data_IF_301292286433
#
_entry.id   IF_301292286433
#
_cell.length_a   1.000
_cell.length_b   1.000
_cell.length_c   1.000
_cell.angle_alpha   90.00
_cell.angle_beta   90.00
_cell.angle_gamma   90.00
#
_symmetry.space_group_name_H-M   'P 1'
#
loop_
_entity.id
_entity.type
_entity.pdbx_description
1 polymer ?
#
# COMPACT_ATOMS: atom_id res chain seq x y z
N UNK A 1 3.04 4.47 14.48
CA UNK A 1 3.72 3.07 13.69
C UNK A 1 2.73 3.32 12.84
N UNK A 2 3.22 3.06 11.15
CA UNK A 2 2.45 2.66 10.02
C UNK A 2 2.65 1.32 10.09
N UNK A 3 1.17 0.57 9.66
CA UNK A 3 0.99 -0.86 9.44
C UNK A 3 0.86 -0.78 8.54
N UNK A 4 1.52 -1.66 6.83
CA UNK A 4 1.32 -2.14 6.07
C UNK A 4 0.23 -3.50 6.27
N UNK A 5 -0.79 -3.51 5.17
CA UNK A 5 -1.97 -3.92 5.59
C UNK A 5 -2.28 -4.98 4.09
N UNK A 6 -1.78 -6.31 4.15
CA UNK A 6 -1.49 -6.97 3.07
C UNK A 6 -2.99 -8.03 2.94
N UNK A 7 -3.33 -8.43 1.87
CA UNK A 7 -4.53 -9.30 1.46
C UNK A 7 -4.11 -10.12 0.33
N UNK A 8 -4.79 -11.58 0.04
CA UNK A 8 -4.26 -12.09 -1.12
C UNK A 8 -5.15 -11.36 -2.38
N UNK A 9 -6.21 -11.09 -2.20
CA UNK A 9 -7.40 -10.83 -2.59
C UNK A 9 -6.79 -9.06 -3.30
N UNK A 10 -6.21 -8.45 -2.54
CA UNK A 10 -5.43 -6.97 -2.22
C UNK A 10 -5.31 -6.73 -4.27
N UNK A 11 -5.15 -5.70 -5.23
CA UNK A 11 -5.36 -5.28 -6.16
C UNK A 11 -3.68 -4.64 -5.81
N UNK A 12 -3.07 -4.60 -6.69
CA UNK A 12 -1.75 -3.94 -7.26
C UNK A 12 -2.06 -2.21 -6.92
N UNK A 13 -3.59 -1.55 -7.46
CA UNK A 13 -3.78 -0.45 -7.13
C UNK A 13 -3.98 -0.41 -5.89
N UNK A 14 -4.18 -1.10 -5.24
CA UNK A 14 -5.04 -1.04 -3.31
C UNK A 14 -3.94 -1.02 -2.71
N UNK A 15 -2.58 -2.14 -3.20
CA UNK A 15 -1.51 -1.90 -2.19
C UNK A 15 -0.76 -0.61 -2.71
N UNK A 16 -0.37 0.22 -4.12
CA UNK A 16 0.35 1.75 -4.37
C UNK A 16 -0.74 2.12 -3.49
N UNK A 17 -1.65 2.73 -3.43
CA UNK A 17 -2.60 3.53 -2.93
C UNK A 17 -2.04 3.62 -1.16
N UNK A 18 -2.23 2.44 -0.54
CA UNK A 18 -1.61 2.24 0.68
C UNK A 18 -0.01 2.94 1.03
N UNK A 19 0.23 2.49 0.05
CA UNK A 19 1.87 3.27 0.06
C UNK A 19 2.22 4.52 -0.38
N UNK A 20 1.20 5.05 -1.12
CA UNK A 20 1.07 6.35 -1.18
C UNK A 20 0.21 7.15 0.30
N UNK A 21 -0.18 6.59 1.29
CA UNK A 21 -1.26 6.94 2.08
C UNK A 21 0.17 6.85 3.45
N UNK A 22 1.04 5.75 3.45
CA UNK A 22 1.92 5.25 4.25
C UNK A 22 3.22 6.25 4.34
N UNK A 23 4.17 6.01 2.87
CA UNK A 23 4.81 6.38 2.44
C UNK A 23 5.65 7.68 2.31
N UNK A 24 4.26 8.04 1.28
CA UNK A 24 3.94 8.85 0.31
C UNK A 24 4.99 8.47 -0.93
N UNK A 25 5.73 7.65 -1.41
CA UNK A 25 5.86 6.72 -2.53
C UNK A 25 4.52 5.94 -3.00
N UNK A 26 5.17 5.98 -4.39
CA UNK A 26 4.75 4.75 -5.47
C UNK A 26 5.32 3.68 -5.60
N UNK A 27 4.63 2.38 -6.03
CA UNK A 27 5.74 1.46 -5.95
C UNK A 27 5.02 0.37 -7.16
N UNK A 28 6.30 -0.46 -8.22
CA UNK A 28 5.75 -0.68 -9.07
C UNK A 28 5.99 -2.39 -8.16
N UNK A 29 5.24 -3.35 -8.87
CA UNK A 29 5.12 -4.95 -8.24
C UNK A 29 5.16 -5.87 -9.62
N UNK A 30 6.35 -6.97 -9.57
CA UNK A 30 6.27 -7.34 -10.67
C UNK A 30 5.75 -9.03 -10.90
N UNK A 31 5.29 -9.30 -11.46
CA UNK A 31 4.91 -10.75 -12.11
C UNK A 31 5.70 -11.24 -13.18
N UNK A 32 5.90 -12.62 -13.25
CA UNK A 32 6.96 -13.23 -13.93
C UNK A 32 7.82 -12.27 -15.22
N UNK A 33 8.65 -11.48 -14.05
CA UNK A 33 9.80 -10.67 -14.98
C UNK A 33 9.18 -9.45 -15.34
N UNK A 34 7.80 -9.31 -15.47
CA UNK A 34 7.13 -8.29 -16.33
C UNK A 34 6.11 -7.22 -15.28
N UNK A 35 5.93 -5.97 -15.27
CA UNK A 35 4.84 -4.95 -14.25
C UNK A 35 3.53 -5.46 -14.32
N UNK A 36 2.97 -5.74 -12.98
CA UNK A 36 1.71 -6.24 -13.09
C UNK A 36 0.75 -5.82 -12.87
N UNK A 37 0.01 -5.63 -13.62
CA UNK A 37 -1.66 -4.81 -13.65
C UNK A 37 -1.95 -3.94 -12.70
N UNK A 38 -2.35 -3.33 -12.47
CA UNK A 38 -3.26 -2.35 -11.22
C UNK A 38 -4.66 -3.47 -10.75
N UNK A 39 -5.09 -3.90 -11.71
CA UNK A 39 -6.06 -5.45 -11.19
C UNK A 39 -5.76 -6.41 -10.94
N UNK A 40 -4.65 -6.82 -11.20
CA UNK A 40 -3.80 -8.00 -10.97
C UNK A 40 -3.82 -8.40 -9.22
N UNK A 41 -4.02 -9.55 -9.01
CA UNK A 41 -3.98 -9.77 -6.94
C UNK A 41 -2.20 -10.02 -6.37
N UNK A 42 -2.61 -9.76 -5.25
CA UNK A 42 -1.13 -10.03 -4.30
C UNK A 42 -1.33 -11.19 -4.47
N UNK A 43 -2.35 -11.97 -4.58
CA UNK A 43 -2.50 -14.07 -4.52
C UNK A 43 -1.83 -14.03 -6.16
N UNK A 44 -2.15 -13.19 -7.24
CA UNK A 44 -1.53 -13.79 -8.44
C UNK A 44 -0.44 -13.59 -8.65
N UNK A 45 0.72 -12.36 -7.39
CA UNK A 45 1.90 -11.92 -7.74
C UNK A 45 2.79 -12.85 -6.84
N UNK A 46 1.71 -14.51 -6.15
CA UNK A 46 2.76 -14.91 -5.57
C UNK A 46 2.85 -14.58 -3.84
N UNK A 47 1.95 -14.31 -3.42
CA UNK A 47 1.41 -13.69 -1.59
C UNK A 47 0.93 -14.65 -1.28
N UNK A 48 1.84 -15.90 -0.49
CA UNK A 48 1.86 -16.95 -0.03
C UNK A 48 0.13 -17.12 1.12
N UNK A 49 0.00 -15.87 2.01
CA UNK A 49 -0.91 -15.99 2.95
C UNK A 49 -2.47 -16.17 2.04
N UNK A 50 -3.29 -16.48 2.94
CA UNK A 50 -4.68 -17.09 2.90
C UNK A 50 -5.21 -15.60 3.20
N UNK A 51 -5.28 -14.98 4.80
CA UNK A 51 -5.52 -13.84 5.27
C UNK A 51 -5.29 -12.08 5.33
N UNK A 52 -5.85 -12.03 5.98
CA UNK A 52 -5.13 -10.18 6.28
C UNK A 52 -3.78 -10.22 7.27
N UNK A 53 -3.00 -10.29 6.41
CA UNK A 53 -1.56 -9.63 7.33
C UNK A 53 -1.36 -8.47 7.91
N UNK A 54 -0.85 -7.90 9.08
CA UNK A 54 -0.81 -6.69 9.24
C UNK A 54 1.06 -6.68 9.64
N UNK A 55 1.73 -5.85 8.89
CA UNK A 55 2.78 -5.39 8.75
C UNK A 55 3.56 -4.39 9.09
N UNK A 56 4.03 -4.50 10.27
CA UNK A 56 4.68 -2.94 11.13
C UNK A 56 5.70 -2.19 10.32
N UNK A 57 5.89 -1.28 9.76
CA UNK A 57 6.71 -0.82 8.85
C UNK A 57 7.69 -0.34 9.74
N UNK A 58 8.92 -0.78 9.77
CA UNK A 58 10.50 -0.10 10.06
C UNK A 58 10.51 1.29 9.46
N UNK A 59 10.67 2.56 9.75
CA UNK A 59 11.15 3.42 9.02
C UNK A 59 12.50 3.86 8.94
N UNK A 60 12.87 3.24 10.16
CA UNK A 60 14.44 3.37 10.04
C UNK A 60 15.61 2.55 8.88
N UNK A 61 14.82 1.80 8.73
CA UNK A 61 15.22 0.86 7.28
C UNK A 61 15.47 1.70 5.75
N UNK A 62 16.78 1.10 5.25
CA UNK A 62 16.50 1.93 3.78
C UNK A 62 15.85 1.60 3.01
N UNK A 63 15.80 2.10 1.48
CA UNK A 63 14.25 1.92 0.62
C UNK A 63 14.99 -0.06 0.63
N UNK A 64 16.45 0.09 0.26
CA UNK A 64 16.43 -1.34 -0.55
C UNK A 64 16.08 -2.56 0.48
N UNK A 65 16.57 -2.04 1.65
CA UNK A 65 16.42 -3.12 2.73
C UNK A 65 14.97 -3.52 3.02
N UNK A 66 14.12 -2.61 3.14
CA UNK A 66 12.35 -2.55 3.23
C UNK A 66 12.12 -3.52 1.84
N UNK A 67 12.65 -3.26 0.50
CA UNK A 67 11.98 -3.81 -0.67
C UNK A 67 12.96 -5.54 -0.17
N UNK A 68 13.80 -5.57 0.31
CA UNK A 68 14.39 -7.01 0.29
C UNK A 68 13.36 -7.85 1.45
N UNK A 69 13.02 -6.91 2.36
CA UNK A 69 12.75 -7.24 3.72
C UNK A 69 11.00 -7.78 3.03
N UNK A 70 10.33 -7.11 2.55
CA UNK A 70 8.62 -7.47 1.66
C UNK A 70 8.80 -8.63 0.76
N UNK A 71 9.64 -8.74 0.26
CA UNK A 71 10.06 -9.72 -0.80
C UNK A 71 10.81 -11.00 -0.39
N UNK A 72 11.33 -10.90 1.34
CA UNK A 72 11.66 -12.47 1.64
C UNK A 72 10.73 -13.06 2.19
N UNK A 73 9.74 -12.08 2.67
CA UNK A 73 8.62 -12.55 3.84
C UNK A 73 7.37 -12.76 2.95
N UNK A 74 7.36 -12.15 1.98
CA UNK A 74 5.82 -11.97 1.03
C UNK A 74 5.98 -12.53 -0.24
N UNK A 75 7.05 -13.11 -0.87
CA UNK A 75 7.36 -13.84 -1.97
C UNK A 75 6.81 -13.10 -3.47
N UNK A 76 6.37 -11.67 -3.36
CA UNK A 76 6.24 -10.77 -4.45
C UNK A 76 7.71 -9.75 -4.51
N UNK A 77 7.74 -9.59 -6.16
CA UNK A 77 8.75 -8.54 -6.02
C UNK A 77 8.24 -7.07 -6.31
N UNK A 78 8.70 -6.47 -5.47
CA UNK A 78 8.37 -5.04 -5.55
C UNK A 78 9.35 -3.77 -5.76
N UNK A 79 9.04 -2.58 -6.03
CA UNK A 79 10.26 -1.32 -6.27
C UNK A 79 9.49 -0.58 -5.23
N UNK A 80 10.34 -0.04 -4.79
CA UNK A 80 9.35 1.85 -4.47
C UNK A 80 10.37 2.93 -5.91
N UNK A 81 8.99 3.79 -6.01
CA UNK A 81 9.08 4.70 -6.88
C UNK A 81 8.84 6.13 -6.72
N UNK A 82 9.45 6.55 -7.27
CA UNK A 82 8.95 8.30 -7.10
C UNK A 82 7.75 8.41 -7.20
N UNK A 83 7.42 10.01 -7.04
CA UNK A 83 5.93 10.35 -7.97
C UNK A 83 5.90 10.36 -9.14
N UNK A 84 6.55 10.61 -10.40
CA UNK A 84 7.02 9.92 -11.57
C UNK A 84 6.89 8.84 -11.72
N UNK A 85 6.56 7.93 -10.89
CA UNK A 85 6.47 6.16 -11.17
C UNK A 85 7.74 5.59 -11.76
N UNK A 86 8.81 6.58 -11.15
CA UNK A 86 9.93 5.78 -11.59
C UNK A 86 10.70 5.05 -10.21
N UNK A 87 11.42 3.98 -10.16
CA UNK A 87 12.27 3.27 -9.65
C UNK A 87 13.05 4.79 -8.89
N UNK A 88 13.09 4.43 -7.51
CA UNK A 88 14.21 5.33 -6.30
C UNK A 88 15.64 4.96 -6.66
N UNK A 89 16.52 5.82 -7.54
CA UNK A 89 18.34 5.73 -8.14
C UNK A 89 18.72 5.53 -6.60
N UNK A 90 18.44 6.02 -5.49
CA UNK A 90 19.29 6.11 -4.34
C UNK A 90 18.46 5.21 -3.29
N UNK A 91 18.99 4.14 -3.31
CA UNK A 91 18.30 2.81 -3.01
C UNK A 91 18.86 2.81 -1.21
N UNK A 92 19.70 3.92 -0.65
CA UNK A 92 20.43 3.81 0.63
C UNK A 92 19.65 4.60 1.71
N UNK A 93 18.63 5.65 0.63
CA UNK A 93 18.07 6.74 1.39
C UNK A 93 16.98 5.90 2.33
N UNK A 94 16.98 5.98 3.92
CA UNK A 94 15.95 5.81 5.04
C UNK A 94 14.44 5.78 4.59
N UNK A 95 13.71 5.26 4.85
CA UNK A 95 12.26 5.47 4.88
C UNK A 95 11.16 6.89 5.25
N UNK A 96 12.26 7.13 6.63
CA UNK A 96 11.71 8.36 7.57
C UNK A 96 12.48 9.68 6.31
N UNK A 97 13.24 9.43 5.67
CA UNK A 97 13.40 10.59 4.98
C UNK A 97 12.74 11.21 3.72
N UNK A 98 12.05 10.09 3.02
CA UNK A 98 10.56 9.79 2.37
C UNK A 98 9.64 10.73 2.81
N UNK A 99 9.34 10.40 4.43
CA UNK A 99 8.12 10.69 5.03
C UNK A 99 8.34 12.43 5.29
N UNK A 100 9.85 12.78 5.50
CA UNK A 100 10.01 14.32 6.26
C UNK A 100 9.96 15.27 4.93
N UNK A 101 10.41 14.99 3.54
CA UNK A 101 9.79 15.39 2.58
C UNK A 101 8.78 15.62 2.37
N UNK A 102 7.75 15.19 2.01
CA UNK A 102 6.44 15.91 2.17
C UNK A 102 5.61 16.37 3.04
N UNK A 103 5.95 16.86 4.38
CA UNK A 103 5.23 17.66 5.00
C UNK A 103 5.35 19.12 4.78
N UNK A 104 6.63 19.22 4.01
CA UNK A 104 6.84 20.70 3.79
C UNK A 104 5.80 21.24 2.43
N UNK A 105 5.23 19.58 1.28
CA UNK A 105 4.61 20.02 0.81
C UNK A 105 2.92 20.01 0.57
N UNK A 106 2.80 19.73 1.57
CA UNK A 106 1.03 18.77 2.34
C UNK A 106 -0.09 20.16 2.58
N UNK A 107 0.31 21.39 2.11
CA UNK A 107 -0.73 22.59 2.61
C UNK A 107 -1.43 22.33 1.48
N UNK A 108 -1.59 21.71 0.43
CA UNK A 108 -2.22 22.01 -0.90
C UNK A 108 -3.25 20.60 -0.94
N UNK A 109 -3.08 19.80 -0.44
CA UNK A 109 -3.72 18.22 -1.05
C UNK A 109 -4.66 16.97 0.03
N UNK A 110 -4.86 18.05 0.96
CA UNK A 110 -5.58 17.21 2.19
C UNK A 110 -7.08 16.94 1.84
N UNK A 111 -8.10 17.75 1.07
CA UNK A 111 -8.66 17.95 0.66
C UNK A 111 -9.39 16.56 -0.10
N UNK A 112 -8.51 15.94 -1.19
CA UNK A 112 -8.83 14.64 -1.94
C UNK A 112 -8.89 13.32 -1.01
N UNK A 113 -7.94 13.64 0.03
CA UNK A 113 -7.83 12.20 1.38
C UNK A 113 -8.52 12.37 1.81
N UNK A 114 -9.34 13.57 2.37
CA UNK A 114 -10.63 13.20 3.49
C UNK A 114 -11.88 12.75 3.05
N UNK A 115 -12.01 12.89 1.76
CA UNK A 115 -13.22 12.66 1.05
C UNK A 115 -13.12 11.21 1.03
N UNK A 116 -11.99 10.34 0.10
CA UNK A 116 -12.00 8.76 0.25
C UNK A 116 -11.84 8.01 1.52
N UNK A 117 -11.52 8.58 2.36
CA UNK A 117 -11.34 7.70 3.81
C UNK A 117 -13.24 7.93 4.58
N UNK A 118 -13.17 8.73 4.32
CA UNK A 118 -14.92 8.57 4.77
C UNK A 118 -15.56 7.56 3.27
N UNK A 119 -15.13 7.22 2.50
CA UNK A 119 -15.89 6.55 1.35
C UNK A 119 -15.51 4.95 1.62
N UNK A 120 -14.49 4.91 1.92
CA UNK A 120 -14.07 3.58 2.43
C UNK A 120 -14.37 2.67 3.87
N UNK A 121 -14.51 3.92 4.89
CA UNK A 121 -15.58 4.08 5.95
C UNK A 121 -16.73 3.28 6.23
N UNK A 122 -17.05 3.97 4.94
CA UNK A 122 -18.78 3.80 4.64
C UNK A 122 -19.29 2.38 3.87
N UNK A 123 -18.57 2.28 3.00
CA UNK A 123 -18.56 0.75 2.49
C UNK A 123 -17.77 -0.60 3.86
N UNK A 124 -16.96 -0.20 4.67
CA UNK A 124 -16.56 -1.45 5.52
C UNK A 124 -17.83 -1.71 6.58
N UNK A 125 -18.48 -0.47 6.81
CA UNK A 125 -19.29 0.07 7.96
C UNK A 125 -20.87 -0.92 7.04
N UNK A 126 -20.81 -0.93 5.94
CA UNK A 126 -22.16 -1.58 5.08
C UNK A 126 -22.57 -2.99 5.05
N UNK A 127 -21.29 -3.75 5.18
CA UNK A 127 -21.03 -5.64 5.28
C UNK A 127 -22.25 -5.33 6.77
N UNK A 128 -22.20 -4.67 7.63
CA UNK A 128 -23.12 -5.24 9.19
C UNK A 128 -24.36 -5.16 9.39
N UNK A 129 -25.48 -4.64 8.32
CA UNK A 129 -26.58 -3.88 8.69
C UNK A 129 -27.25 -5.80 7.93
N UNK A 130 -27.37 -6.21 8.73
CA UNK A 130 -28.44 -7.43 8.13
C UNK A 130 -29.93 -6.81 7.55
N UNK A 131 -30.53 -7.57 6.93
CA UNK A 131 -31.85 -7.09 6.84
C UNK A 131 -32.64 -6.98 7.93
N UNK A 132 -32.98 -5.32 7.85
CA UNK A 132 -34.25 -5.51 9.10
C UNK A 132 -35.34 -6.21 9.00
N UNK A 133 -35.73 -6.94 9.48
CA UNK A 133 -37.25 -7.59 9.14
C UNK A 133 -38.16 -6.86 9.78
N UNK A 134 -38.98 -6.19 8.14
CA UNK A 134 -40.13 -5.96 8.59
C UNK A 134 -41.26 -6.79 9.05
N UNK A 135 -41.58 -6.32 10.43
CA UNK A 135 -43.06 -6.97 10.54
C UNK A 135 -43.84 -5.83 11.20
N UNK A 136 -45.12 -5.80 10.35
CA UNK A 136 -46.21 -4.93 10.27
C UNK A 136 -46.82 -6.09 9.74
#
# INVERSE_FOLDING_TARGET
>A
MKVLKLHPLMTVSLLQMQFQRLLSCNIAVYMRNSPANAFDTLGEAGFPEEMLIEFPIDETLSLREFEEELEDKFNFTLELCNKDHKPFTNKSMHLFQLIASLSDGMKHNNEYNAQLDITLERLLNNNRQGPQQIAC
#
